data_IF_403464875909
#
_entry.id   IF_403464875909
#
_cell.length_a   1.000
_cell.length_b   1.000
_cell.length_c   1.000
_cell.angle_alpha   90.00
_cell.angle_beta   90.00
_cell.angle_gamma   90.00
#
_symmetry.space_group_name_H-M   'P 1'
#
loop_
_entity.id
_entity.type
_entity.pdbx_description
1 polymer ?
#
# COMPACT_ATOMS: atom_id res chain seq x y z
N UNK A 1 14.58 -4.55 -32.88
CA UNK A 1 14.19 -5.06 -32.25
C UNK A 1 15.48 -4.77 -31.22
N UNK A 2 16.57 -4.01 -31.05
CA UNK A 2 17.34 -3.85 -29.83
C UNK A 2 16.51 -3.02 -28.89
N UNK A 3 15.87 -2.55 -29.25
CA UNK A 3 15.10 -1.46 -27.66
C UNK A 3 14.15 -2.73 -27.22
N UNK A 4 13.43 -3.11 -27.87
CA UNK A 4 12.35 -4.51 -27.33
C UNK A 4 12.56 -5.46 -26.84
N UNK A 5 13.96 -5.59 -26.82
CA UNK A 5 14.70 -6.65 -25.92
C UNK A 5 15.46 -6.09 -25.00
N UNK A 6 15.81 -5.20 -24.61
CA UNK A 6 16.17 -3.86 -23.38
C UNK A 6 15.45 -3.41 -22.65
N UNK A 7 14.32 -3.24 -22.87
CA UNK A 7 13.00 -2.87 -21.85
C UNK A 7 12.81 -4.03 -21.12
N UNK A 8 12.93 -5.01 -21.38
CA UNK A 8 12.17 -6.43 -20.93
C UNK A 8 13.53 -6.66 -20.29
N UNK A 9 14.69 -6.46 -20.46
CA UNK A 9 16.17 -6.81 -20.21
C UNK A 9 16.38 -6.00 -18.65
N UNK A 10 16.02 -5.14 -18.87
CA UNK A 10 16.20 -3.82 -17.71
C UNK A 10 15.09 -4.52 -16.94
N UNK A 11 13.67 -4.74 -17.03
CA UNK A 11 12.75 -5.04 -16.36
C UNK A 11 13.17 -6.33 -15.28
N UNK A 12 13.76 -7.43 -15.91
CA UNK A 12 14.19 -8.42 -15.73
C UNK A 12 15.31 -8.25 -14.58
N UNK A 13 16.43 -7.29 -15.10
CA UNK A 13 17.17 -7.29 -14.43
C UNK A 13 17.21 -6.80 -12.77
N UNK A 14 16.10 -5.42 -12.83
CA UNK A 14 15.69 -5.14 -11.78
C UNK A 14 15.05 -5.74 -10.72
N UNK A 15 14.13 -6.68 -11.49
CA UNK A 15 13.45 -7.70 -10.74
C UNK A 15 14.40 -8.75 -10.24
N UNK A 16 15.45 -9.13 -10.53
CA UNK A 16 16.47 -9.90 -10.01
C UNK A 16 17.39 -9.22 -9.42
N UNK A 17 17.68 -7.94 -8.95
CA UNK A 17 18.45 -7.11 -8.45
C UNK A 17 17.55 -7.18 -7.53
N UNK A 18 16.50 -6.76 -7.27
CA UNK A 18 15.29 -6.42 -6.10
C UNK A 18 15.28 -7.90 -4.67
N UNK A 19 14.93 -8.69 -5.89
CA UNK A 19 15.13 -9.91 -4.88
C UNK A 19 16.23 -10.37 -4.36
N UNK A 20 17.75 -10.38 -4.86
CA UNK A 20 18.58 -10.51 -4.96
C UNK A 20 18.93 -9.29 -3.41
N UNK A 21 18.41 -8.30 -3.73
CA UNK A 21 18.55 -6.85 -2.36
C UNK A 21 17.99 -7.86 -0.95
N UNK A 22 16.57 -8.10 -1.28
CA UNK A 22 15.93 -8.46 -0.49
C UNK A 22 16.61 -9.77 0.48
N UNK A 23 17.44 -11.05 -0.25
CA UNK A 23 18.19 -11.97 0.50
C UNK A 23 19.10 -11.18 1.19
N UNK A 24 19.98 -10.63 0.54
CA UNK A 24 21.38 -10.53 0.81
C UNK A 24 21.31 -9.22 2.37
N UNK A 25 20.32 -8.64 2.34
CA UNK A 25 20.05 -7.93 3.29
C UNK A 25 19.41 -8.71 4.47
N UNK A 26 18.35 -9.45 4.41
CA UNK A 26 18.32 -10.26 5.58
C UNK A 26 19.27 -11.22 6.10
N UNK A 27 19.97 -12.05 4.94
CA UNK A 27 21.44 -12.59 5.43
C UNK A 27 22.17 -11.72 6.20
N UNK A 28 22.58 -10.78 5.39
CA UNK A 28 23.83 -9.59 6.47
C UNK A 28 22.81 -8.94 7.84
N UNK A 29 21.85 -8.89 8.02
CA UNK A 29 21.22 -8.83 9.30
C UNK A 29 20.89 -9.98 9.86
N UNK A 30 20.96 -11.13 9.75
CA UNK A 30 21.17 -12.32 11.03
C UNK A 30 22.45 -12.76 11.16
N UNK A 31 23.24 -12.43 10.66
CA UNK A 31 25.01 -12.56 10.64
C UNK A 31 25.11 -11.77 11.75
N UNK A 32 25.41 -10.30 13.04
CA UNK A 32 25.51 -9.74 13.84
C UNK A 32 25.28 -10.75 14.78
N UNK A 33 24.18 -11.43 14.81
CA UNK A 33 23.32 -11.74 15.97
C UNK A 33 24.04 -13.46 15.88
N UNK A 34 23.85 -14.06 15.13
CA UNK A 34 24.57 -15.60 14.79
C UNK A 34 26.19 -15.40 15.48
N UNK A 35 27.22 -13.97 15.06
CA UNK A 35 28.46 -13.95 15.75
C UNK A 35 28.93 -13.33 17.16
N UNK A 36 27.38 -12.75 17.66
CA UNK A 36 27.48 -12.42 19.66
C UNK A 36 26.75 -13.36 19.86
N UNK A 37 26.71 -14.54 20.04
CA UNK A 37 26.11 -15.09 21.08
C UNK A 37 27.25 -15.96 21.51
N UNK A 38 27.67 -16.24 22.15
CA UNK A 38 28.97 -17.17 23.25
C UNK A 38 27.84 -17.12 24.56
N UNK A 39 27.27 -19.02 24.75
CA UNK A 39 26.92 -19.47 25.71
C UNK A 39 25.73 -18.90 26.34
N UNK A 40 24.48 -19.04 25.87
CA UNK A 40 22.89 -19.66 26.68
C UNK A 40 22.39 -21.35 26.42
N UNK A 41 22.53 -22.86 27.20
CA UNK A 41 22.35 -24.35 27.36
C UNK A 41 20.90 -23.87 27.69
N UNK A 42 19.86 -23.64 26.98
CA UNK A 42 18.66 -24.55 27.44
C UNK A 42 17.39 -23.84 26.59
N UNK A 43 17.09 -25.02 25.85
CA UNK A 43 16.19 -25.15 25.08
C UNK A 43 16.01 -27.01 24.35
N UNK A 44 15.40 -27.73 25.27
CA UNK A 44 15.13 -28.83 24.59
C UNK A 44 13.97 -28.99 23.93
N UNK A 45 14.19 -29.51 22.72
CA UNK A 45 13.04 -31.18 22.07
C UNK A 45 12.68 -29.84 20.90
N UNK A 46 13.36 -30.68 19.80
CA UNK A 46 12.94 -30.79 18.09
C UNK A 46 13.60 -29.36 17.37
N UNK A 47 14.26 -29.72 17.13
CA UNK A 47 15.23 -30.14 15.33
C UNK A 47 16.50 -30.07 15.03
N UNK A 48 17.50 -31.41 14.73
CA UNK A 48 18.76 -30.82 14.68
C UNK A 48 18.79 -31.40 12.93
N UNK A 49 19.67 -29.80 12.40
CA UNK A 49 20.36 -29.78 11.46
C UNK A 49 19.39 -29.13 10.21
N UNK A 50 20.01 -27.81 10.03
CA UNK A 50 19.37 -26.79 8.75
C UNK A 50 19.91 -25.82 8.83
N UNK A 51 20.44 -24.96 8.53
CA UNK A 51 21.47 -23.79 8.45
C UNK A 51 20.39 -22.56 8.73
N UNK A 52 19.89 -21.88 10.12
CA UNK A 52 19.49 -20.83 9.86
C UNK A 52 19.84 -19.61 9.19
N UNK A 53 20.46 -19.74 8.86
CA UNK A 53 21.36 -18.66 7.39
C UNK A 53 20.38 -18.52 6.19
N UNK A 54 20.27 -19.96 6.13
CA UNK A 54 19.30 -20.43 4.89
C UNK A 54 18.11 -19.63 4.86
N UNK A 55 17.16 -19.92 5.93
CA UNK A 55 16.19 -19.82 6.08
C UNK A 55 15.97 -18.02 6.20
N UNK A 56 17.10 -17.34 6.80
CA UNK A 56 17.35 -15.37 6.55
C UNK A 56 16.94 -15.19 4.93
N UNK A 57 17.87 -16.20 4.18
CA UNK A 57 17.57 -15.53 2.84
C UNK A 57 16.49 -16.15 2.08
N UNK A 58 16.07 -17.39 2.23
CA UNK A 58 14.49 -17.66 2.04
C UNK A 58 13.83 -17.05 2.61
N UNK A 59 13.65 -16.42 3.97
CA UNK A 59 12.86 -15.37 4.74
C UNK A 59 12.73 -13.88 3.76
N UNK A 60 14.16 -13.61 3.12
CA UNK A 60 14.28 -12.25 2.08
C UNK A 60 13.42 -12.71 0.45
N UNK A 61 13.69 -14.19 -0.09
CA UNK A 61 13.39 -14.23 -0.93
C UNK A 61 11.80 -14.22 -1.30
N UNK A 62 11.54 -14.60 -0.01
CA UNK A 62 10.21 -15.34 -0.24
C UNK A 62 8.83 -13.74 0.43
N UNK A 63 9.55 -13.36 1.32
CA UNK A 63 8.38 -12.38 2.21
C UNK A 63 8.33 -10.73 1.54
N UNK A 64 9.82 -10.69 1.20
CA UNK A 64 10.40 -9.49 1.81
C UNK A 64 10.91 -8.98 0.14
N UNK A 65 11.34 -9.59 -0.89
CA UNK A 65 11.06 -9.47 -1.89
C UNK A 65 9.64 -8.93 -2.96
N UNK A 66 8.62 -9.61 -2.55
CA UNK A 66 7.50 -9.10 -3.60
C UNK A 66 7.21 -7.87 -2.95
N UNK A 67 7.16 -7.01 -1.63
CA UNK A 67 7.34 -5.82 -0.84
C UNK A 67 8.31 -4.93 -1.88
N UNK A 68 8.94 -5.11 -1.39
CA UNK A 68 10.21 -4.31 -2.58
C UNK A 68 9.85 -4.98 -4.20
N UNK A 69 9.26 -5.21 -4.94
CA UNK A 69 9.30 -5.75 -6.39
C UNK A 69 7.96 -4.56 -6.40
N UNK A 70 7.16 -4.41 -5.39
CA UNK A 70 5.95 -4.06 -5.66
C UNK A 70 6.34 -2.14 -5.26
N UNK A 71 6.88 -2.16 -4.27
CA UNK A 71 7.03 -0.53 -4.12
C UNK A 71 8.29 0.46 -4.73
N UNK A 72 8.96 -0.70 -5.32
CA UNK A 72 10.34 -0.33 -5.46
C UNK A 72 10.57 -0.67 -7.46
N UNK A 73 10.01 -1.36 -7.98
CA UNK A 73 10.28 -1.93 -9.20
C UNK A 73 9.87 -0.43 -9.95
N UNK A 74 8.47 0.11 -10.10
CA UNK A 74 8.13 1.18 -11.03
C UNK A 74 8.95 2.11 -10.41
N UNK A 75 9.30 2.94 -9.71
CA UNK A 75 10.23 4.09 -9.72
C UNK A 75 11.70 3.40 -10.07
N UNK A 76 12.33 2.60 -9.42
CA UNK A 76 13.72 1.95 -10.31
C UNK A 76 13.36 1.77 -11.67
N UNK A 77 12.88 1.29 -12.27
CA UNK A 77 12.36 1.33 -13.90
C UNK A 77 12.74 2.68 -14.12
N UNK A 78 11.78 3.46 -13.70
CA UNK A 78 11.55 5.24 -14.37
C UNK A 78 13.14 5.62 -14.33
N UNK A 79 13.46 5.82 -13.22
CA UNK A 79 15.13 6.57 -13.12
C UNK A 79 16.23 5.97 -14.37
N UNK A 80 16.40 4.09 -13.78
CA UNK A 80 16.97 3.12 -14.87
C UNK A 80 16.58 3.33 -16.33
N UNK A 81 15.68 3.53 -16.81
CA UNK A 81 15.52 4.29 -18.42
C UNK A 81 16.10 5.99 -18.78
N UNK A 82 15.57 7.04 -17.51
CA UNK A 82 16.04 7.89 -17.66
C UNK A 82 18.20 7.75 -17.67
N UNK A 83 18.27 6.87 -17.16
CA UNK A 83 19.86 6.57 -17.07
C UNK A 83 20.15 5.83 -18.32
N UNK A 84 19.39 4.75 -18.73
CA UNK A 84 19.72 4.70 -19.91
C UNK A 84 19.66 5.45 -21.02
N UNK A 85 18.54 6.18 -21.39
CA UNK A 85 18.61 7.29 -22.22
C UNK A 85 19.45 8.42 -21.83
N UNK A 86 20.06 8.64 -21.29
CA UNK A 86 21.60 9.70 -20.84
C UNK A 86 22.75 8.75 -21.33
N UNK A 87 22.76 7.67 -21.65
CA UNK A 87 24.03 6.55 -21.68
C UNK A 87 24.61 6.74 -20.77
N UNK A 88 24.39 6.36 -19.51
CA UNK A 88 25.03 6.96 -18.41
C UNK A 88 25.79 5.43 -18.25
N UNK A 89 26.96 5.27 -18.23
CA UNK A 89 27.41 3.82 -18.20
C UNK A 89 28.31 4.02 -17.05
N UNK A 90 28.72 4.65 -16.18
CA UNK A 90 29.56 5.24 -14.82
C UNK A 90 29.18 4.14 -14.02
N UNK A 91 29.46 3.46 -14.02
CA UNK A 91 29.29 2.26 -12.21
C UNK A 91 28.70 3.35 -11.00
N UNK A 92 29.57 4.28 -10.80
CA UNK A 92 29.07 5.33 -9.95
C UNK A 92 27.64 5.69 -9.88
N UNK A 93 26.69 5.83 -11.11
CA UNK A 93 25.49 6.25 -11.12
C UNK A 93 24.68 5.31 -10.81
N UNK A 94 24.89 3.81 -10.98
CA UNK A 94 23.86 2.37 -10.58
C UNK A 94 24.43 2.22 -9.24
N UNK A 95 25.26 2.63 -8.33
CA UNK A 95 25.98 2.53 -7.49
C UNK A 95 25.13 3.37 -6.31
N UNK A 96 24.69 4.71 -6.91
CA UNK A 96 23.57 5.76 -6.11
C UNK A 96 22.68 5.55 -6.43
N UNK A 97 22.17 5.25 -7.27
CA UNK A 97 20.85 4.92 -7.79
C UNK A 97 20.37 3.48 -6.28
N UNK A 98 21.05 2.85 -6.42
CA UNK A 98 20.66 1.21 -5.95
C UNK A 98 21.17 1.47 -4.33
N UNK A 99 21.80 2.19 -3.96
CA UNK A 99 22.25 2.92 -2.14
C UNK A 99 20.73 3.85 -2.07
N UNK A 100 20.51 4.77 -2.85
CA UNK A 100 19.26 5.45 -2.41
C UNK A 100 17.97 4.76 -2.37
N UNK A 101 17.75 3.59 -2.83
CA UNK A 101 16.90 2.94 -3.13
C UNK A 101 16.76 1.84 -1.77
N UNK A 102 17.85 1.18 -1.64
CA UNK A 102 17.96 0.46 -0.52
C UNK A 102 17.54 1.42 0.75
N UNK A 103 18.15 2.45 0.97
CA UNK A 103 18.01 3.28 2.35
C UNK A 103 16.56 3.89 2.24
N UNK A 104 15.75 4.18 0.92
CA UNK A 104 14.19 4.27 1.18
C UNK A 104 13.45 3.07 1.61
N UNK A 105 14.01 1.58 0.82
CA UNK A 105 13.00 0.16 1.15
C UNK A 105 13.46 -0.13 2.45
N UNK A 106 13.74 0.47 3.57
CA UNK A 106 14.75 -0.01 4.57
C UNK A 106 14.30 0.83 5.49
N UNK A 107 13.72 2.42 5.39
CA UNK A 107 13.76 3.59 6.20
C UNK A 107 14.19 3.78 7.02
N UNK A 108 15.72 3.97 6.29
CA UNK A 108 16.34 4.71 7.16
C UNK A 108 16.98 4.52 7.98
N UNK A 109 17.25 3.28 8.80
CA UNK A 109 17.60 2.64 10.08
C UNK A 109 18.61 3.64 10.63
N UNK A 110 18.81 4.50 10.79
CA UNK A 110 19.81 5.59 11.69
C UNK A 110 20.27 5.30 12.85
N UNK A 111 18.76 4.91 13.55
CA UNK A 111 19.47 4.56 14.79
C UNK A 111 19.96 2.47 14.77
N UNK A 112 20.05 2.32 13.80
CA UNK A 112 20.35 0.57 14.05
C UNK A 112 21.54 0.34 13.20
N UNK A 113 22.54 0.54 13.53
CA UNK A 113 23.86 0.99 12.70
C UNK A 113 24.31 -0.44 12.23
N UNK A 114 23.90 -1.96 12.39
CA UNK A 114 23.87 -3.25 12.19
C UNK A 114 23.15 -3.36 10.70
N UNK A 115 21.88 -2.52 10.87
CA UNK A 115 20.82 -3.04 10.25
C UNK A 115 20.81 -1.78 8.48
N UNK A 116 21.89 -0.75 9.24
CA UNK A 116 22.31 0.17 8.40
C UNK A 116 23.07 -0.66 7.25
N UNK A 117 24.62 -1.42 7.69
CA UNK A 117 25.51 -1.88 7.08
C UNK A 117 25.05 -2.97 6.18
N UNK A 118 24.42 -3.58 7.04
CA UNK A 118 23.49 -4.55 6.08
C UNK A 118 22.86 -3.96 4.68
N UNK A 119 21.98 -2.87 4.89
CA UNK A 119 21.51 -1.87 4.00
C UNK A 119 22.26 -1.68 2.62
N UNK A 120 23.87 -0.90 3.50
CA UNK A 120 24.65 -0.21 2.00
C UNK A 120 25.58 -1.11 1.84
N UNK A 121 25.99 -2.83 2.65
CA UNK A 121 26.36 -3.56 1.50
C UNK A 121 25.24 -4.54 0.57
N UNK A 122 24.44 -4.79 1.07
CA UNK A 122 23.42 -5.26 0.06
C UNK A 122 23.03 -4.43 -1.12
N UNK A 123 22.94 -2.94 -0.90
CA UNK A 123 22.73 -2.22 -2.06
C UNK A 123 23.66 -1.92 -2.96
N UNK A 124 24.83 -1.77 -2.65
CA UNK A 124 26.15 -1.79 -3.33
C UNK A 124 26.64 -2.88 -4.19
N UNK A 125 26.31 -4.40 -3.35
CA UNK A 125 26.43 -5.71 -3.94
C UNK A 125 25.14 -5.73 -5.22
N UNK A 126 24.07 -5.20 -4.93
CA UNK A 126 23.01 -5.12 -6.00
C UNK A 126 23.29 -4.24 -7.32
N UNK A 127 23.95 -3.34 -6.63
CA UNK A 127 24.16 -1.88 -7.81
C UNK A 127 25.34 -2.29 -8.82
N UNK A 128 26.15 -2.92 -8.32
CA UNK A 128 27.72 -3.90 -8.97
C UNK A 128 26.68 -4.84 -10.14
N UNK A 129 26.21 -5.85 -9.42
CA UNK A 129 25.56 -6.65 -10.19
C UNK A 129 24.54 -6.02 -11.07
N UNK A 130 23.74 -5.15 -10.82
CA UNK A 130 23.19 -4.38 -12.31
C UNK A 130 23.71 -3.80 -12.73
N UNK A 131 24.88 -2.83 -12.18
CA UNK A 131 26.16 -2.71 -13.43
C UNK A 131 26.47 -3.45 -14.42
N UNK A 132 26.64 -4.64 -14.10
CA UNK A 132 27.34 -5.61 -15.24
C UNK A 132 26.13 -6.26 -16.00
N UNK A 133 25.01 -6.21 -15.33
CA UNK A 133 23.91 -7.05 -16.45
C UNK A 133 23.37 -6.27 -17.32
N UNK A 134 23.54 -5.20 -16.79
CA UNK A 134 22.61 -4.07 -17.94
C UNK A 134 23.13 -2.82 -18.30
N UNK A 135 24.08 -2.11 -16.82
CA UNK A 135 24.32 -1.09 -16.91
C UNK A 135 25.07 -0.78 -18.19
N UNK A 136 26.30 -1.62 -17.97
CA UNK A 136 27.40 -1.37 -18.96
C UNK A 136 27.38 -1.31 -20.50
N UNK A 137 26.05 -1.52 -20.72
CA UNK A 137 25.65 -1.75 -22.07
C UNK A 137 24.69 -0.44 -22.64
N UNK A 138 24.60 0.17 -21.98
CA UNK A 138 23.60 1.28 -21.27
C UNK A 138 24.03 2.59 -22.50
N UNK A 139 22.40 2.78 -23.15
CA UNK A 139 23.00 3.85 -24.68
C UNK A 139 23.39 3.10 -25.90
N UNK A 140 23.74 2.27 -25.90
CA UNK A 140 24.67 1.21 -26.93
C UNK A 140 23.49 1.67 -28.29
N UNK A 141 22.32 1.07 -27.73
CA UNK A 141 21.53 0.91 -28.95
C UNK A 141 20.76 2.80 -29.28
N UNK A 142 21.06 3.61 -28.61
CA UNK A 142 21.23 4.97 -29.15
C UNK A 142 22.04 5.16 -30.35
N UNK A 143 23.52 4.59 -30.23
CA UNK A 143 24.44 4.48 -31.54
C UNK A 143 23.75 3.31 -32.71
N UNK A 144 23.09 2.48 -32.42
CA UNK A 144 23.00 1.43 -33.51
C UNK A 144 21.72 1.90 -33.66
N UNK A 145 20.74 2.90 -32.98
CA UNK A 145 19.60 3.49 -33.71
C UNK A 145 19.54 4.63 -34.81
N UNK A 146 20.78 5.94 -34.64
CA UNK A 146 21.45 6.54 -35.80
C UNK A 146 22.04 5.96 -36.78
N UNK A 147 22.02 4.81 -36.91
CA UNK A 147 22.42 4.28 -37.84
C UNK A 147 21.92 3.15 -38.88
N UNK A 148 20.10 3.58 -38.45
CA UNK A 148 19.44 2.71 -39.39
C UNK A 148 18.20 3.07 -39.70
N UNK A 149 17.92 3.61 -41.23
CA UNK A 149 16.58 3.94 -41.61
C UNK A 149 15.63 3.64 -40.72
N UNK A 150 14.68 4.43 -41.05
CA UNK A 150 13.18 4.60 -40.40
C UNK A 150 12.03 3.83 -40.78
N UNK A 151 11.48 2.69 -40.64
CA UNK A 151 10.71 1.74 -41.16
C UNK A 151 9.29 2.29 -40.21
N UNK A 152 8.19 2.29 -41.64
CA UNK A 152 6.98 2.76 -40.96
C UNK A 152 6.56 2.06 -39.80
N UNK A 153 6.27 0.84 -39.26
CA UNK A 153 6.14 -0.02 -38.06
C UNK A 153 6.87 0.69 -37.09
N UNK A 154 7.85 1.31 -37.18
CA UNK A 154 8.65 1.79 -35.65
C UNK A 154 7.85 2.91 -35.31
N UNK A 155 7.27 3.77 -35.73
CA UNK A 155 6.31 5.21 -35.72
C UNK A 155 5.22 4.08 -34.39
N UNK A 156 4.32 3.12 -34.85
CA UNK A 156 3.07 2.45 -33.55
C UNK A 156 4.53 2.21 -32.55
N UNK A 157 5.11 1.30 -32.36
CA UNK A 157 6.03 1.14 -31.72
C UNK A 157 6.81 2.60 -30.43
N UNK A 158 6.85 3.96 -31.15
CA UNK A 158 7.45 4.75 -30.20
C UNK A 158 6.38 5.11 -29.60
N UNK A 159 5.11 4.95 -30.44
CA UNK A 159 3.66 5.56 -29.51
C UNK A 159 3.72 4.92 -28.22
N UNK A 160 3.57 3.41 -28.65
CA UNK A 160 2.78 2.66 -27.57
C UNK A 160 4.04 2.69 -26.33
N UNK A 161 5.27 2.85 -26.54
CA UNK A 161 6.34 3.30 -25.33
C UNK A 161 5.72 4.67 -24.68
N UNK A 162 5.52 5.63 -25.41
CA UNK A 162 5.50 6.95 -25.14
C UNK A 162 4.08 7.05 -24.18
N UNK A 163 2.89 5.50 -24.20
CA UNK A 163 2.00 5.82 -23.62
C UNK A 163 2.08 5.09 -22.38
N UNK A 164 3.17 4.23 -22.60
CA UNK A 164 3.40 3.46 -21.22
C UNK A 164 3.85 4.38 -20.48
N UNK A 165 4.74 5.59 -21.15
CA UNK A 165 5.83 6.02 -19.97
C UNK A 165 4.71 7.25 -19.50
N UNK A 166 3.68 7.96 -19.86
CA UNK A 166 2.69 8.63 -19.54
C UNK A 166 1.55 7.63 -18.50
N UNK A 167 1.39 6.77 -18.40
CA UNK A 167 0.71 5.99 -17.51
C UNK A 167 1.64 5.58 -16.57
N UNK A 168 3.07 5.31 -16.54
CA UNK A 168 3.65 5.26 -15.00
C UNK A 168 4.49 6.76 -14.90
N UNK A 169 4.41 7.90 -15.89
CA UNK A 169 3.80 9.29 -14.84
C UNK A 169 2.88 9.49 -14.23
N UNK A 170 1.82 9.33 -14.87
CA UNK A 170 0.60 9.52 -13.90
C UNK A 170 0.24 8.54 -12.84
N UNK A 171 0.76 7.16 -12.96
CA UNK A 171 0.77 6.36 -11.62
C UNK A 171 1.84 7.26 -10.26
N UNK A 172 3.13 7.82 -10.72
CA UNK A 172 4.32 8.60 -9.94
C UNK A 172 3.49 10.14 -9.74
N UNK A 173 2.65 10.51 -10.45
CA UNK A 173 2.20 12.05 -9.61
C UNK A 173 1.16 11.56 -8.32
N UNK A 174 0.54 10.71 -8.49
CA UNK A 174 -0.69 10.04 -7.61
C UNK A 174 0.39 9.52 -6.49
N UNK A 175 1.43 8.66 -6.58
CA UNK A 175 1.96 8.36 -5.40
C UNK A 175 2.81 9.41 -4.43
N UNK A 176 3.35 10.39 -5.55
CA UNK A 176 3.97 11.71 -5.08
C UNK A 176 3.15 12.96 -4.17
N UNK A 177 1.68 13.00 -5.02
CA UNK A 177 1.14 13.63 -4.06
C UNK A 177 0.14 13.59 -2.85
N UNK A 178 0.12 11.94 -3.13
CA UNK A 178 -0.52 10.85 -1.82
C UNK A 178 0.90 10.86 -0.46
N UNK A 179 1.66 11.06 -1.00
CA UNK A 179 3.35 10.66 -0.26
C UNK A 179 3.66 12.45 0.56
N UNK A 180 3.32 13.16 -0.25
CA UNK A 180 3.31 14.67 0.08
C UNK A 180 2.38 14.78 0.80
N UNK A 181 0.94 14.57 1.04
CA UNK A 181 0.08 14.59 1.80
C UNK A 181 0.12 13.83 3.38
N UNK A 182 0.77 12.47 2.55
CA UNK A 182 1.47 11.62 3.73
C UNK A 182 2.57 12.54 5.22
N UNK A 183 3.94 12.72 4.26
CA UNK A 183 4.48 14.11 4.86
C UNK A 183 4.28 15.29 5.71
N UNK A 184 2.94 15.93 5.11
CA UNK A 184 2.51 16.94 5.64
C UNK A 184 1.58 17.04 6.78
N UNK A 185 0.55 15.59 6.52
CA UNK A 185 -0.06 15.50 7.68
C UNK A 185 0.72 15.00 9.06
N UNK A 186 1.87 13.79 8.81
CA UNK A 186 2.71 13.33 10.16
C UNK A 186 3.50 14.39 10.57
N UNK A 187 3.88 15.55 10.08
CA UNK A 187 4.75 16.80 10.65
C UNK A 187 3.74 18.64 10.40
N UNK A 188 2.49 18.30 10.24
CA UNK A 188 1.32 19.69 10.63
C UNK A 188 1.16 19.50 11.72
N UNK A 189 0.06 20.87 11.88
CA UNK A 189 -1.17 20.34 12.90
C UNK A 189 -2.35 19.72 12.49
N UNK A 190 -2.95 19.04 13.22
CA UNK A 190 -3.71 18.03 13.34
C UNK A 190 -5.07 18.39 12.24
N UNK A 191 -5.83 17.92 11.55
CA UNK A 191 -6.82 17.93 10.18
C UNK A 191 -8.09 18.20 11.02
N UNK A 192 -8.53 19.54 10.68
CA UNK A 192 -10.45 19.45 11.60
C UNK A 192 -10.78 18.62 11.74
N UNK A 193 -11.16 18.13 12.49
CA UNK A 193 -12.05 16.80 13.01
C UNK A 193 -13.16 16.92 12.28
N UNK A 194 -13.82 18.12 11.58
CA UNK A 194 -14.79 17.35 10.34
C UNK A 194 -16.58 17.63 10.79
N UNK A 195 -17.06 17.36 10.02
CA UNK A 195 -18.64 17.19 10.62
C UNK A 195 -19.41 15.85 9.73
N UNK A 196 -20.09 15.18 11.37
CA UNK A 196 -19.95 15.20 12.25
C UNK A 196 -18.11 14.62 13.28
N UNK A 197 -17.50 15.50 14.21
CA UNK A 197 -16.34 15.64 14.93
C UNK A 197 -15.79 13.59 14.48
N UNK A 198 -14.81 13.26 13.84
CA UNK A 198 -14.65 12.12 13.27
C UNK A 198 -13.59 11.45 14.59
N UNK A 199 -14.00 10.50 15.35
CA UNK A 199 -13.44 10.00 16.48
C UNK A 199 -12.44 8.30 16.49
N UNK A 200 -11.32 8.02 16.60
CA UNK A 200 -11.28 7.19 16.76
C UNK A 200 -11.27 5.97 17.75
N UNK A 201 -11.23 4.57 17.66
CA UNK A 201 -11.83 3.86 18.48
C UNK A 201 -10.71 3.92 19.71
N UNK A 202 -11.13 3.99 21.15
CA UNK A 202 -9.93 3.57 22.00
C UNK A 202 -9.08 5.22 22.21
N UNK A 203 -9.22 6.13 21.90
CA UNK A 203 -8.52 7.75 21.88
C UNK A 203 -6.88 7.09 21.68
N UNK A 204 -6.76 6.47 20.52
CA UNK A 204 -5.69 6.09 20.06
C UNK A 204 -5.27 6.83 18.83
N UNK A 205 -3.68 7.33 18.93
CA UNK A 205 -3.09 8.05 17.77
C UNK A 205 -3.67 7.37 16.67
N UNK A 206 -4.26 9.21 15.87
CA UNK A 206 -4.52 9.08 14.88
C UNK A 206 -3.27 8.51 13.44
N UNK A 207 -3.78 7.31 12.75
CA UNK A 207 -2.62 6.76 12.00
C UNK A 207 -2.93 8.27 10.39
N UNK A 208 -1.43 8.40 9.93
CA UNK A 208 -1.81 9.54 8.90
C UNK A 208 -2.33 8.80 7.63
N UNK A 209 -2.98 7.72 7.66
CA UNK A 209 -3.60 7.65 6.52
C UNK A 209 -5.18 8.05 6.94
N UNK A 210 -5.91 8.04 8.21
CA UNK A 210 -7.18 8.42 8.62
C UNK A 210 -7.02 9.77 8.67
N UNK A 211 -6.10 10.66 9.19
CA UNK A 211 -5.65 11.93 9.00
C UNK A 211 -6.01 12.84 7.52
N UNK A 212 -5.69 11.86 6.62
CA UNK A 212 -5.37 12.41 4.82
C UNK A 212 -7.08 11.90 4.65
N UNK A 213 -7.44 11.08 5.21
CA UNK A 213 -8.77 10.56 4.60
C UNK A 213 -10.00 11.91 5.26
N UNK A 214 -9.40 12.13 6.69
CA UNK A 214 -10.59 13.51 7.14
C UNK A 214 -10.35 14.71 6.03
N UNK A 215 -9.00 14.69 5.67
CA UNK A 215 -9.32 16.19 4.76
C UNK A 215 -9.59 15.63 3.50
N UNK A 216 -9.38 14.85 2.81
CA UNK A 216 -10.01 14.18 1.57
C UNK A 216 -11.71 14.18 1.60
N UNK A 217 -12.27 13.66 2.71
CA UNK A 217 -13.82 14.20 2.92
C UNK A 217 -13.69 14.61 4.05
N UNK A 218 -14.08 16.09 3.91
CA UNK A 218 -13.96 16.58 5.35
C UNK A 218 -15.80 16.99 6.09
N UNK A 219 -17.09 16.28 5.23
CA UNK A 219 -18.06 16.40 5.49
C UNK A 219 -19.08 15.59 5.03
N UNK A 220 -20.65 14.94 5.36
CA UNK A 220 -21.15 13.84 4.64
C UNK A 220 -21.13 14.30 3.33
N UNK A 221 -21.27 15.21 2.78
CA UNK A 221 -21.73 15.78 0.91
C UNK A 221 -19.90 15.21 0.29
N UNK A 222 -19.60 15.08 0.87
CA UNK A 222 -18.25 14.80 -0.05
C UNK A 222 -18.12 13.26 0.11
N UNK A 223 -19.14 13.03 1.02
CA UNK A 223 -18.61 10.94 0.75
C UNK A 223 -20.15 10.67 0.00
N UNK A 224 -21.07 11.34 -0.71
CA UNK A 224 -21.81 11.48 -1.37
C UNK A 224 -21.72 11.49 -3.39
N UNK A 225 -22.68 10.31 -3.97
CA UNK A 225 -22.66 10.01 -5.32
C UNK A 225 -22.54 11.80 -5.95
N UNK A 226 -22.96 12.47 -5.27
CA UNK A 226 -23.86 13.70 -5.93
C UNK A 226 -23.39 15.09 -4.91
N UNK A 227 -22.22 16.06 -5.44
CA UNK A 227 -21.90 16.65 -4.69
C UNK A 227 -22.91 18.39 -4.56
N UNK A 228 -24.22 18.27 -5.43
CA UNK A 228 -24.35 19.39 -6.28
C UNK A 228 -25.93 19.81 -5.58
N UNK A 229 -26.28 19.78 -4.38
CA UNK A 229 -27.41 20.00 -3.29
C UNK A 229 -26.92 19.63 -1.92
N UNK A 230 -26.87 20.55 -1.27
CA UNK A 230 -26.37 20.95 0.15
C UNK A 230 -27.72 20.52 0.97
N UNK A 231 -28.74 20.02 0.21
CA UNK A 231 -30.14 19.32 1.61
C UNK A 231 -29.19 18.15 1.50
N UNK A 232 -28.94 17.69 2.81
CA UNK A 232 -29.03 16.22 3.65
C UNK A 232 -30.05 16.05 3.85
N UNK A 233 -31.05 14.98 2.93
CA UNK A 233 -32.45 14.19 3.29
C UNK A 233 -31.52 12.95 3.97
N UNK A 234 -32.63 12.49 4.66
CA UNK A 234 -32.29 10.79 5.21
C UNK A 234 -32.02 9.99 3.91
N UNK A 235 -32.70 9.78 2.64
CA UNK A 235 -32.54 9.27 1.83
C UNK A 235 -31.41 9.31 0.83
N UNK A 236 -31.08 10.54 0.66
CA UNK A 236 -29.30 11.40 0.42
C UNK A 236 -28.40 10.51 1.09
N UNK A 237 -28.13 10.11 2.05
CA UNK A 237 -27.49 9.94 3.44
C UNK A 237 -26.92 8.16 2.60
N UNK A 238 -28.28 7.55 2.60
CA UNK A 238 -27.85 6.35 1.32
C UNK A 238 -27.30 6.02 0.67
N UNK A 239 -26.78 7.35 -0.06
CA UNK A 239 -26.09 7.33 -1.55
C UNK A 239 -24.76 7.44 -1.51
N UNK A 240 -24.27 6.55 -0.74
CA UNK A 240 -22.34 6.86 -0.67
C UNK A 240 -21.90 6.25 -1.47
N UNK A 241 -20.78 7.42 -2.04
CA UNK A 241 -20.15 6.88 -3.23
C UNK A 241 -19.07 5.83 -3.33
N UNK A 242 -19.01 5.22 -3.25
CA UNK A 242 -17.51 3.79 -2.96
C UNK A 242 -16.97 3.83 -3.92
N UNK A 243 -17.25 4.60 -5.47
CA UNK A 243 -16.30 4.45 -6.30
C UNK A 243 -15.49 5.90 -6.15
N UNK A 244 -15.33 6.55 -5.14
CA UNK A 244 -14.33 7.43 -4.61
C UNK A 244 -13.11 7.12 -3.38
N UNK A 245 -13.79 5.97 -2.88
CA UNK A 245 -13.27 5.14 -1.92
C UNK A 245 -11.92 4.30 -2.64
N UNK A 246 -10.61 4.61 -1.74
CA UNK A 246 -9.62 3.51 -2.42
C UNK A 246 -8.82 2.56 -0.93
N UNK A 247 -9.16 2.92 -0.01
CA UNK A 247 -9.23 2.29 1.22
C UNK A 247 -9.91 2.13 2.65
N UNK A 248 -9.28 1.55 3.35
CA UNK A 248 -10.25 0.99 4.60
C UNK A 248 -10.66 1.82 5.77
N UNK A 249 -9.71 2.72 5.97
CA UNK A 249 -9.29 4.24 6.62
C UNK A 249 -10.77 5.50 5.80
N UNK A 250 -10.62 5.67 4.30
CA UNK A 250 -11.61 6.46 3.62
C UNK A 250 -12.89 6.01 4.09
N UNK A 251 -13.16 4.78 4.03
CA UNK A 251 -14.21 3.77 4.15
C UNK A 251 -15.03 4.29 5.88
N UNK A 252 -14.08 4.25 6.69
CA UNK A 252 -14.25 4.23 8.14
C UNK A 252 -14.49 6.06 8.24
N UNK A 253 -13.75 6.73 7.25
CA UNK A 253 -14.25 8.23 7.66
C UNK A 253 -15.91 8.91 7.20
N UNK A 254 -15.88 8.14 6.11
CA UNK A 254 -17.18 8.03 5.16
C UNK A 254 -18.31 8.00 5.55
N UNK A 255 -18.28 6.03 6.47
CA UNK A 255 -19.29 5.81 6.70
C UNK A 255 -19.36 6.46 8.18
N UNK A 256 -18.82 6.38 8.77
CA UNK A 256 -18.63 7.50 10.11
C UNK A 256 -19.36 8.77 9.81
N UNK A 257 -18.51 9.47 8.56
CA UNK A 257 -19.89 11.06 8.76
C UNK A 257 -21.11 10.47 8.21
N UNK A 258 -21.77 9.66 7.32
CA UNK A 258 -23.26 9.40 6.72
C UNK A 258 -23.94 9.12 7.93
N UNK A 259 -23.46 7.95 8.69
CA UNK A 259 -24.51 7.54 9.96
C UNK A 259 -24.34 8.33 10.91
N UNK A 260 -23.38 9.27 11.10
CA UNK A 260 -23.47 9.42 12.45
C UNK A 260 -23.95 11.42 12.18
N UNK A 261 -24.62 11.32 11.05
CA UNK A 261 -25.59 12.78 10.69
C UNK A 261 -27.08 11.94 10.91
N UNK A 262 -27.15 10.79 10.93
CA UNK A 262 -28.25 10.33 11.15
C UNK A 262 -28.87 10.55 12.87
N UNK A 263 -29.85 11.12 13.50
CA UNK A 263 -30.39 11.25 14.71
C UNK A 263 -30.19 9.92 15.32
N UNK A 264 -30.44 8.81 15.45
CA UNK A 264 -29.97 7.71 16.28
C UNK A 264 -29.91 6.46 15.47
N UNK A 265 -29.45 5.48 16.46
CA UNK A 265 -29.22 4.04 15.45
C UNK A 265 -30.45 3.37 14.75
N UNK A 266 -31.25 3.91 15.17
CA UNK A 266 -32.74 3.06 14.24
C UNK A 266 -32.84 3.00 13.17
N UNK A 267 -31.99 4.02 12.54
CA UNK A 267 -31.73 4.61 10.85
C UNK A 267 -30.40 3.49 10.18
N UNK A 268 -29.14 3.07 11.16
CA UNK A 268 -28.29 2.16 10.68
C UNK A 268 -28.58 0.96 10.01
N UNK A 269 -29.50 0.14 10.87
CA UNK A 269 -29.50 -0.93 9.69
C UNK A 269 -30.15 -0.99 8.31
N UNK A 270 -30.98 -0.11 8.05
CA UNK A 270 -31.80 0.83 6.59
C UNK A 270 -30.65 1.15 5.93
N UNK A 271 -29.65 1.58 6.72
CA UNK A 271 -28.40 2.69 5.68
C UNK A 271 -27.75 1.23 5.34
N UNK A 272 -27.31 0.77 6.06
CA UNK A 272 -26.34 -1.30 5.87
C UNK A 272 -26.97 -1.64 4.65
N UNK A 273 -28.18 -2.12 4.96
CA UNK A 273 -28.93 -2.69 3.47
C UNK A 273 -29.07 -1.74 2.57
N UNK A 274 -29.27 -0.72 2.62
CA UNK A 274 -28.91 0.45 1.23
C UNK A 274 -27.70 0.25 0.41
N UNK A 275 -26.37 0.36 1.39
CA UNK A 275 -25.27 0.12 0.89
C UNK A 275 -24.95 -1.46 0.23
N UNK A 276 -26.35 -2.61 0.90
CA UNK A 276 -25.89 -4.09 0.22
C UNK A 276 -25.25 -4.99 0.93
N UNK A 277 -25.37 -4.32 2.16
CA UNK A 277 -24.48 -5.30 3.73
C UNK A 277 -25.64 -6.08 4.30
N UNK A 278 -25.78 -7.34 4.20
CA UNK A 278 -26.55 -8.31 5.02
C UNK A 278 -26.88 -7.61 6.80
N UNK A 279 -27.46 -7.02 7.04
CA UNK A 279 -27.31 -6.99 8.57
C UNK A 279 -27.96 -8.50 9.35
N UNK A 280 -27.43 -9.00 10.50
CA UNK A 280 -28.02 -10.00 11.23
C UNK A 280 -29.40 -9.76 11.65
N UNK A 281 -30.12 -10.40 12.20
CA UNK A 281 -31.55 -9.67 12.85
C UNK A 281 -31.34 -9.59 14.20
N UNK A 282 -29.81 -10.38 14.99
CA UNK A 282 -29.69 -10.38 16.46
C UNK A 282 -28.11 -9.03 16.54
N UNK A 283 -28.02 -8.52 15.83
CA UNK A 283 -27.16 -7.58 15.56
C UNK A 283 -27.88 -6.06 14.82
N UNK A 284 -28.99 -5.97 14.62
CA UNK A 284 -29.45 -4.98 14.16
C UNK A 284 -30.04 -3.89 14.84
N UNK A 285 -30.34 -2.69 14.44
CA UNK A 285 -30.62 -1.76 14.88
C UNK A 285 -32.15 -1.99 15.71
N UNK A 286 -32.91 -2.38 15.54
CA UNK A 286 -33.96 -3.35 17.02
C UNK A 286 -33.22 -4.15 17.45
N UNK A 287 -32.37 -4.85 17.66
CA UNK A 287 -31.80 -5.98 18.52
C UNK A 287 -30.02 -5.75 18.78
N UNK A 288 -30.10 -4.77 18.93
CA UNK A 288 -27.92 -3.87 18.52
C UNK A 288 -27.63 -5.13 20.03
N UNK A 289 -26.53 -5.31 19.40
CA UNK A 289 -25.33 -6.09 20.43
C UNK A 289 -24.76 -4.51 21.29
N UNK A 290 -25.17 -5.44 22.96
CA UNK A 290 -24.80 -4.63 24.06
C UNK A 290 -23.39 -4.78 24.43
N UNK A 291 -22.28 -4.02 24.06
CA UNK A 291 -20.25 -3.98 24.71
C UNK A 291 -21.39 -4.24 25.96
N UNK A 292 -19.84 -4.83 27.34
CA UNK A 292 -19.55 -4.74 28.36
C UNK A 292 -19.76 -3.32 28.92
N UNK A 293 -19.24 -2.51 28.13
CA UNK A 293 -19.50 -0.99 28.60
C UNK A 293 -20.19 -0.45 28.34
N UNK A 294 -21.60 -0.88 27.68
CA UNK A 294 -22.93 -0.83 27.36
C UNK A 294 -23.06 0.01 26.58
N UNK A 295 -22.28 0.12 25.36
CA UNK A 295 -22.26 0.82 24.38
C UNK A 295 -23.01 0.11 23.34
N UNK A 296 -23.98 0.51 22.31
CA UNK A 296 -24.65 -0.12 21.59
C UNK A 296 -24.01 -0.60 20.11
N UNK A 297 -23.72 -1.83 19.64
CA UNK A 297 -23.03 -2.34 18.25
C UNK A 297 -23.88 -3.14 17.26
N UNK A 298 -24.32 -1.86 15.51
CA UNK A 298 -24.80 -2.82 14.66
C UNK A 298 -23.61 -2.72 13.65
N UNK A 299 -23.84 -4.31 13.22
CA UNK A 299 -23.29 -4.94 12.45
C UNK A 299 -23.57 -4.68 11.07
N UNK A 300 -23.15 -4.55 9.94
CA UNK A 300 -23.48 -4.45 8.47
C UNK A 300 -22.29 -5.79 8.31
N UNK A 301 -22.49 -7.07 7.18
CA UNK A 301 -21.68 -7.83 6.76
C UNK A 301 -21.77 -7.54 5.36
N UNK A 302 -20.87 -7.56 4.44
CA UNK A 302 -20.82 -7.21 2.98
C UNK A 302 -20.06 -9.01 2.02
N UNK A 303 -20.61 -9.54 1.30
CA UNK A 303 -19.91 -10.62 0.53
C UNK A 303 -19.18 -10.18 -0.41
N UNK A 304 -18.17 -10.12 -0.33
CA UNK A 304 -17.31 -9.87 -1.50
C UNK A 304 -17.29 -10.95 -2.22
N UNK A 305 -16.96 -11.92 -1.94
CA UNK A 305 -17.05 -13.58 -2.64
C UNK A 305 -18.40 -13.66 -4.05
N UNK A 306 -20.02 -12.93 -3.50
CA UNK A 306 -20.80 -12.86 -4.41
C UNK A 306 -20.59 -11.47 -4.78
N UNK A 307 -20.75 -10.13 -3.92
CA UNK A 307 -21.01 -9.16 -4.97
C UNK A 307 -19.54 -8.17 -5.22
N UNK A 308 -18.69 -9.19 -4.79
CA UNK A 308 -17.05 -8.26 -5.34
C UNK A 308 -16.87 -7.20 -4.41
N UNK A 309 -16.22 -6.43 -4.05
CA UNK A 309 -15.00 -5.73 -3.41
C UNK A 309 -15.92 -4.36 -3.72
N UNK A 310 -16.27 -3.85 -2.37
CA UNK A 310 -17.11 -2.22 -2.07
C UNK A 310 -16.36 -1.34 -2.82
N UNK A 311 -15.01 -0.84 -2.10
CA UNK A 311 -13.83 -0.27 -2.81
C UNK A 311 -12.59 -1.22 -3.32
N UNK A 312 -12.38 -0.68 -4.10
CA UNK A 312 -10.38 -1.88 -4.45
C UNK A 312 -10.07 -1.92 -2.61
N UNK A 313 -9.59 -2.67 -2.70
CA UNK A 313 -8.79 -3.29 -1.49
C UNK A 313 -7.53 -3.25 -2.29
N UNK A 314 -7.08 -2.11 -2.14
CA UNK A 314 -5.99 -1.53 -2.55
C UNK A 314 -4.54 -2.31 -2.09
N UNK A 315 -3.55 -2.73 -3.35
CA UNK A 315 -2.06 -3.60 -3.59
C UNK A 315 -2.51 -4.76 -4.42
N UNK A 316 -1.81 -4.95 -5.02
CA UNK A 316 -1.69 -6.18 -5.87
C UNK A 316 -0.58 -7.47 -4.98
N UNK A 317 -0.78 -6.71 -3.81
CA UNK A 317 -0.09 -7.66 -2.73
C UNK A 317 -1.22 -8.56 -2.02
N UNK A 318 -1.87 -7.68 -1.56
CA UNK A 318 -3.79 -8.46 -1.15
C UNK A 318 -4.33 -9.44 -2.57
N UNK A 319 -3.94 -8.98 -3.78
CA UNK A 319 -4.63 -10.27 -4.66
C UNK A 319 -3.60 -11.06 -4.64
N UNK A 320 -2.29 -10.84 -4.62
CA UNK A 320 -1.18 -12.23 -4.84
C UNK A 320 -1.03 -12.93 -3.48
N UNK A 321 -0.85 -12.51 -2.27
CA UNK A 321 -0.75 -12.97 -1.30
C UNK A 321 -1.76 -13.53 -0.52
N UNK A 322 -2.70 -14.15 -1.70
CA UNK A 322 -3.62 -15.40 -1.03
C UNK A 322 -5.20 -14.88 0.16
N UNK A 323 -4.81 -13.71 0.47
CA UNK A 323 -5.83 -13.70 1.58
C UNK A 323 -6.90 -12.89 1.06
N UNK A 324 -7.80 -13.00 -0.18
CA UNK A 324 -8.37 -12.25 -0.85
C UNK A 324 -9.80 -12.59 -0.20
N UNK A 325 -10.25 -11.44 0.79
CA UNK A 325 -11.02 -11.25 1.54
C UNK A 325 -12.58 -12.04 1.21
N UNK A 326 -12.78 -12.76 1.80
CA UNK A 326 -14.29 -13.22 1.43
C UNK A 326 -15.40 -12.78 1.56
N UNK A 327 -15.23 -12.04 3.11
CA UNK A 327 -16.10 -10.77 3.61
C UNK A 327 -15.54 -9.60 4.04
N UNK A 328 -16.39 -8.40 3.74
CA UNK A 328 -16.00 -7.05 4.73
C UNK A 328 -17.18 -7.30 5.60
N UNK A 329 -16.95 -7.37 6.98
CA UNK A 329 -17.92 -6.27 8.03
C UNK A 329 -17.66 -4.59 8.45
N UNK A 330 -18.42 -3.91 8.71
CA UNK A 330 -18.75 -2.81 8.84
C UNK A 330 -19.35 -2.67 10.51
N UNK A 331 -18.81 -2.30 11.67
CA UNK A 331 -19.08 -2.73 13.21
C UNK A 331 -19.34 -0.56 13.42
N UNK A 332 -20.70 -0.39 13.19
CA UNK A 332 -20.87 0.91 14.04
C UNK A 332 -21.33 1.07 15.66
N UNK A 333 -20.67 1.88 16.34
CA UNK A 333 -20.82 1.63 17.69
C UNK A 333 -20.97 2.92 18.32
N UNK A 334 -22.10 2.71 18.74
CA UNK A 334 -23.28 4.44 19.31
C UNK A 334 -23.17 3.96 20.45
N UNK A 335 -23.43 5.20 21.37
CA UNK A 335 -23.52 5.46 22.83
C UNK A 335 -24.67 4.69 23.27
N UNK A 336 -24.69 4.69 24.95
CA UNK A 336 -25.74 3.28 25.53
C UNK A 336 -26.98 4.35 25.37
N UNK A 337 -27.54 5.27 25.11
CA UNK A 337 -28.71 6.09 24.68
C UNK A 337 -29.21 5.81 22.98
N UNK A 338 -28.43 5.21 22.38
CA UNK A 338 -28.32 4.97 20.49
C UNK A 338 -28.58 6.53 20.38
N UNK A 339 -28.37 7.96 20.51
CA UNK A 339 -28.25 9.29 20.12
C UNK A 339 -26.74 9.38 19.47
N UNK A 340 -25.98 8.82 19.63
CA UNK A 340 -24.22 9.34 19.44
C UNK A 340 -24.05 8.40 18.81
N UNK A 341 -22.95 8.73 17.25
CA UNK A 341 -22.32 7.35 17.18
C UNK A 341 -20.90 7.82 17.43
N UNK A 342 -20.56 6.73 17.93
CA UNK A 342 -18.99 6.63 18.90
C UNK A 342 -17.79 6.30 17.67
N UNK A 343 -18.01 5.69 17.25
CA UNK A 343 -16.22 4.98 16.18
C UNK A 343 -17.23 4.15 15.40
N UNK A 344 -16.43 3.96 13.84
CA UNK A 344 -16.60 2.80 12.98
C UNK A 344 -15.58 1.69 12.30
N UNK A 345 -15.45 0.74 12.71
CA UNK A 345 -14.84 -0.20 12.11
C UNK A 345 -14.64 -0.70 10.74
N UNK A 346 -13.77 -1.23 10.13
CA UNK A 346 -14.05 -1.80 8.90
C UNK A 346 -13.05 -3.23 9.02
N UNK A 347 -13.79 -4.30 9.14
CA UNK A 347 -13.06 -5.50 9.28
C UNK A 347 -13.02 -6.42 7.99
N UNK A 348 -12.43 -7.15 8.03
CA UNK A 348 -12.31 -8.42 6.67
C UNK A 348 -11.71 -9.71 6.81
N UNK A 349 -12.48 -10.22 6.67
CA UNK A 349 -12.44 -11.99 7.03
C UNK A 349 -11.70 -12.45 5.68
N UNK A 350 -10.62 -13.09 5.74
CA UNK A 350 -9.40 -14.23 5.05
C UNK A 350 -9.66 -15.39 5.40
N UNK A 351 -9.26 -16.58 4.74
CA UNK A 351 -9.07 -17.57 5.04
C UNK A 351 -7.76 -17.75 5.18
#
# INVERSE_FOLDING_TARGET
MTILVRLPRIAFVTILCIVAFAALFEFLNAIPTHLSLPDHPQAGLTNPRGPLVFDALVWGVVFRAPGYLFNGTIPLLIVLAVTEWKSAKSWRWYLTIWIIAGLLATGFPITDPLRLSAALLASAATGCLYWLLAGKSAGDWLQAWRTREPNACRKLLNYAAYVVLAYLGYQLSGYVYYGGKLLWVSSGPEPDPGTPPFHVRFEREMTASKKVAMMDFPDPSSCLKKAETNELSTDRLKEMDWGRIDNADEAEVCVFRLLGSFENLSYATDWFEAQGFYVHPNFSSARPYVELDGTLRVTGVHSIRKDGPKFPTTGIIRRAFRSIPYSMSVDATWSKDGKQLLWVLTGFSTL
#
